data_IF_944188765268
#
_entry.id   IF_944188765268
#
_cell.length_a   1.000
_cell.length_b   1.000
_cell.length_c   1.000
_cell.angle_alpha   90.00
_cell.angle_beta   90.00
_cell.angle_gamma   90.00
#
_symmetry.space_group_name_H-M   'P 1'
#
loop_
_entity.id
_entity.type
_entity.pdbx_description
1 polymer ?
#
# COMPACT_ATOMS: atom_id res chain seq x y z
N UNK A 1 -10.42 -13.26 5.08
CA UNK A 1 -11.30 -12.58 4.62
C UNK A 1 -11.05 -13.35 2.54
N UNK A 2 -11.74 -13.49 1.94
CA UNK A 2 -11.54 -13.74 0.70
C UNK A 2 -10.54 -12.93 -0.06
N UNK A 3 -11.18 -11.54 -0.13
CA UNK A 3 -10.19 -10.35 -1.14
C UNK A 3 -9.05 -10.56 -0.48
N UNK A 4 -8.60 -10.56 0.91
CA UNK A 4 -7.45 -10.27 1.65
C UNK A 4 -6.07 -11.86 1.22
N UNK A 5 -6.78 -12.84 0.89
CA UNK A 5 -6.36 -14.21 1.25
C UNK A 5 -5.78 -13.45 -0.82
N UNK A 6 -6.66 -13.15 -1.66
CA UNK A 6 -5.96 -12.89 -2.89
C UNK A 6 -4.38 -11.45 -2.96
N UNK A 7 -5.08 -10.92 -2.32
CA UNK A 7 -4.10 -10.01 -2.22
C UNK A 7 -2.84 -10.42 -1.33
N UNK A 8 -2.83 -10.98 -0.80
CA UNK A 8 -1.72 -12.00 -0.04
C UNK A 8 -1.11 -12.90 -1.04
N UNK A 9 -1.44 -13.38 -2.00
CA UNK A 9 -1.22 -14.35 -3.00
C UNK A 9 -0.60 -13.72 -3.91
N UNK A 10 -1.05 -12.42 -4.45
CA UNK A 10 -0.50 -11.53 -5.05
C UNK A 10 0.70 -11.03 -4.79
N UNK A 11 0.84 -10.43 -3.40
CA UNK A 11 2.34 -10.54 -3.37
C UNK A 11 2.80 -11.60 -2.85
N UNK A 12 3.17 -12.69 -2.71
CA UNK A 12 3.81 -14.41 -2.47
C UNK A 12 4.30 -14.16 -3.83
N UNK A 13 3.27 -14.05 -4.95
CA UNK A 13 3.83 -14.34 -6.51
C UNK A 13 4.63 -13.44 -6.72
N UNK A 14 4.83 -12.23 -6.23
CA UNK A 14 5.77 -10.85 -6.55
C UNK A 14 7.19 -10.97 -5.78
N UNK A 15 6.77 -11.73 -4.47
CA UNK A 15 8.14 -12.23 -4.31
C UNK A 15 8.92 -13.49 -4.27
N UNK A 16 7.89 -14.25 -5.19
CA UNK A 16 8.81 -15.17 -5.68
C UNK A 16 9.52 -15.20 -6.87
N UNK A 17 8.60 -14.06 -7.80
CA UNK A 17 9.62 -13.55 -8.72
C UNK A 17 10.43 -13.27 -8.33
N UNK A 18 11.13 -12.30 -7.59
CA UNK A 18 12.19 -11.49 -6.98
C UNK A 18 13.06 -12.67 -6.49
N UNK A 19 13.35 -13.82 -6.37
CA UNK A 19 13.98 -14.09 -5.52
C UNK A 19 14.03 -15.40 -6.84
N UNK A 20 13.41 -15.39 -7.42
CA UNK A 20 13.89 -16.50 -9.37
C UNK A 20 14.73 -15.71 -10.05
N UNK A 21 14.04 -14.27 -9.95
CA UNK A 21 14.85 -13.25 -11.08
C UNK A 21 16.00 -12.97 -10.03
N UNK A 22 16.90 -13.07 -8.52
CA UNK A 22 18.14 -12.59 -8.27
C UNK A 22 18.91 -14.12 -8.03
N UNK A 23 17.97 -15.61 -8.08
CA UNK A 23 18.46 -16.43 -8.05
C UNK A 23 19.19 -16.65 -9.53
N UNK A 24 18.70 -16.15 -10.23
CA UNK A 24 18.87 -15.98 -12.09
C UNK A 24 19.95 -15.45 -12.49
N UNK A 25 20.20 -14.32 -11.79
CA UNK A 25 20.88 -12.75 -11.95
C UNK A 25 22.46 -13.65 -10.95
N UNK A 26 22.40 -14.19 -9.97
CA UNK A 26 23.55 -14.95 -9.02
C UNK A 26 24.42 -16.10 -10.35
N UNK A 27 23.34 -17.02 -10.54
CA UNK A 27 24.01 -18.50 -10.98
C UNK A 27 24.74 -18.25 -12.56
N UNK A 28 24.01 -17.36 -13.22
CA UNK A 28 23.93 -16.78 -14.88
C UNK A 28 25.31 -15.59 -15.17
N UNK A 29 25.13 -15.05 -13.63
CA UNK A 29 25.86 -13.28 -13.74
C UNK A 29 25.32 -12.78 -14.72
N UNK A 30 23.83 -12.44 -14.80
CA UNK A 30 23.27 -11.93 -15.77
C UNK A 30 22.85 -10.13 -14.96
N UNK A 31 23.60 -9.07 -15.54
CA UNK A 31 23.26 -8.00 -15.19
C UNK A 31 21.96 -7.65 -15.69
N UNK A 32 21.35 -7.85 -16.99
CA UNK A 32 19.72 -8.09 -17.23
C UNK A 32 19.23 -8.32 -16.27
N UNK A 33 19.28 -9.46 -15.37
CA UNK A 33 18.64 -9.41 -14.35
C UNK A 33 18.45 -8.77 -13.31
N UNK A 34 19.60 -8.62 -13.29
CA UNK A 34 19.99 -7.28 -11.87
C UNK A 34 19.26 -6.53 -12.03
N UNK A 35 19.01 -5.57 -13.09
CA UNK A 35 18.00 -4.66 -13.54
C UNK A 35 17.02 -4.33 -13.08
N UNK A 36 16.49 -5.82 -13.23
CA UNK A 36 14.71 -6.01 -13.12
C UNK A 36 14.77 -6.23 -11.27
N UNK A 37 15.90 -6.31 -10.67
CA UNK A 37 15.56 -6.83 -9.05
C UNK A 37 15.11 -5.43 -8.09
N UNK A 38 15.88 -4.24 -8.71
CA UNK A 38 15.32 -2.51 -8.30
C UNK A 38 13.87 -2.52 -8.38
N UNK A 39 13.27 -2.26 -9.42
CA UNK A 39 11.87 -2.11 -10.06
C UNK A 39 11.02 -2.89 -9.10
N UNK A 40 11.39 -4.19 -9.17
CA UNK A 40 10.66 -5.49 -8.75
C UNK A 40 10.01 -5.32 -7.11
N UNK A 41 11.31 -4.82 -6.07
CA UNK A 41 11.44 -4.66 -4.85
C UNK A 41 10.90 -3.41 -4.34
N UNK A 42 10.93 -2.73 -5.06
CA UNK A 42 9.79 -0.81 -5.01
C UNK A 42 8.40 -1.65 -5.11
N UNK A 43 8.33 -2.32 -6.21
CA UNK A 43 6.54 -2.92 -6.60
C UNK A 43 6.09 -4.00 -5.60
N UNK A 44 7.21 -4.50 -4.52
CA UNK A 44 6.75 -5.20 -3.39
C UNK A 44 6.37 -4.06 -2.67
N UNK A 45 7.30 -3.15 -1.93
CA UNK A 45 6.74 -2.31 -1.07
C UNK A 45 5.70 -1.38 -1.58
N UNK A 46 5.67 -1.18 -2.74
CA UNK A 46 4.01 -0.04 -2.78
C UNK A 46 2.92 -1.03 -2.60
N UNK A 47 2.61 -2.35 -3.11
CA UNK A 47 1.88 -3.16 -3.18
C UNK A 47 1.34 -3.56 -1.72
N UNK A 48 2.59 -4.20 -0.67
CA UNK A 48 2.44 -4.09 0.60
C UNK A 48 1.59 -2.95 1.43
N UNK A 49 1.70 -1.50 0.77
CA UNK A 49 1.26 -0.08 1.32
C UNK A 49 -0.37 -0.18 1.21
N UNK A 50 -0.45 -0.51 -0.27
CA UNK A 50 -1.87 -0.75 -0.52
C UNK A 50 -2.77 -1.96 -0.19
N UNK A 51 -2.33 -2.96 0.02
CA UNK A 51 -3.07 -4.20 1.02
C UNK A 51 -3.09 -3.72 2.52
N UNK A 52 -2.12 -2.64 3.46
CA UNK A 52 -2.59 -2.23 4.36
C UNK A 52 -3.64 -1.04 4.44
N UNK A 53 -3.69 -0.24 3.17
CA UNK A 53 -4.80 0.32 3.23
C UNK A 53 -6.35 -0.43 3.52
N UNK A 54 -6.02 -0.90 1.97
CA UNK A 54 -7.08 -1.91 1.74
C UNK A 54 -7.76 -2.73 2.97
N UNK A 55 -7.13 -3.06 4.29
CA UNK A 55 -6.89 -4.05 4.94
C UNK A 55 -8.07 -3.03 6.18
N UNK A 56 -7.05 -1.70 6.53
CA UNK A 56 -8.13 -0.23 6.79
C UNK A 56 -9.71 -0.25 6.35
N UNK A 57 -9.86 -0.26 4.83
CA UNK A 57 -10.96 -0.56 5.01
C UNK A 57 -11.76 -1.38 5.32
N UNK A 58 -11.18 -2.36 5.11
CA UNK A 58 -12.08 -4.02 4.99
C UNK A 58 -12.28 -4.37 6.88
N UNK A 59 -11.48 -3.39 7.83
CA UNK A 59 -12.15 -3.15 9.11
C UNK A 59 -13.17 -2.27 9.45
N UNK A 60 -12.84 -1.08 8.70
CA UNK A 60 -14.19 -0.29 8.68
C UNK A 60 -15.36 -0.63 8.17
N UNK A 61 -15.56 -1.69 7.22
CA UNK A 61 -16.52 -2.12 6.80
C UNK A 61 -17.65 -3.54 7.93
N UNK A 62 -16.70 -3.81 8.49
CA UNK A 62 -16.95 -4.86 8.92
C UNK A 62 -16.70 -6.79 8.56
N UNK A 63 -15.62 -6.54 7.38
CA UNK A 63 -15.23 -7.61 6.85
C UNK A 63 -14.53 -8.47 7.07
N UNK A 64 -13.45 -7.68 8.28
CA UNK A 64 -12.66 -8.39 9.08
C UNK A 64 -12.11 -8.14 10.25
N UNK A 65 -11.28 -8.88 11.09
CA UNK A 65 -11.24 -9.08 12.55
C UNK A 65 -9.90 -7.88 12.48
N UNK A 66 -10.01 -7.36 13.81
CA UNK A 66 -8.32 -7.31 13.94
C UNK A 66 -7.55 -7.57 14.43
N UNK A 67 -7.67 -8.99 14.90
CA UNK A 67 -6.28 -9.74 15.22
C UNK A 67 -5.99 -10.88 13.99
N UNK A 68 -6.55 -10.80 12.89
CA UNK A 68 -6.68 -10.95 11.49
C UNK A 68 -5.47 -10.02 11.21
N UNK A 69 -5.78 -9.07 11.38
CA UNK A 69 -4.95 -7.68 11.35
C UNK A 69 -3.33 -7.79 11.83
N UNK A 70 -3.09 -8.28 13.21
CA UNK A 70 -1.52 -8.31 13.56
C UNK A 70 -1.24 -9.37 12.31
N UNK A 71 -1.47 -10.42 12.29
CA UNK A 71 -1.11 -11.69 11.23
C UNK A 71 -1.17 -11.42 9.93
N UNK A 72 -1.83 -10.13 9.29
CA UNK A 72 -1.39 -9.81 8.20
C UNK A 72 0.18 -8.88 7.98
N UNK A 73 -0.34 -8.01 9.01
CA UNK A 73 1.00 -6.80 8.77
C UNK A 73 2.44 -7.82 9.24
N UNK A 74 2.65 -8.63 9.92
CA UNK A 74 3.93 -9.77 9.99
C UNK A 74 4.17 -10.51 8.67
N UNK A 75 3.28 -10.76 8.09
CA UNK A 75 3.83 -11.43 6.33
C UNK A 75 4.13 -10.19 5.80
N UNK A 76 3.07 -9.08 5.38
CA UNK A 76 3.57 -8.38 4.55
C UNK A 76 5.07 -7.99 5.06
N UNK A 77 5.09 -7.38 6.06
CA UNK A 77 6.49 -6.90 6.39
C UNK A 77 7.59 -7.81 6.00
N UNK A 78 7.02 -9.46 6.53
CA UNK A 78 8.20 -9.82 5.93
C UNK A 78 8.58 -10.62 4.62
N UNK A 79 7.83 -10.58 3.75
CA UNK A 79 7.78 -10.45 2.51
C UNK A 79 8.08 -9.49 1.69
N UNK A 80 8.18 -8.50 2.12
CA UNK A 80 8.89 -6.93 1.99
C UNK A 80 10.38 -7.05 2.67
N UNK A 81 10.73 -7.56 3.33
CA UNK A 81 12.11 -7.83 3.74
C UNK A 81 12.63 -8.64 2.56
N UNK A 82 12.11 -9.55 2.52
CA UNK A 82 12.62 -10.59 1.39
C UNK A 82 13.02 -10.18 0.16
N UNK A 83 12.00 -9.29 -0.43
CA UNK A 83 12.14 -7.91 -1.62
C UNK A 83 14.09 -7.40 -1.28
N UNK A 84 13.58 -6.61 -0.11
CA UNK A 84 15.12 -5.77 0.30
C UNK A 84 16.26 -6.60 0.63
N UNK A 85 16.06 -7.76 1.33
CA UNK A 85 17.16 -8.78 0.62
C UNK A 85 17.74 -9.30 -0.83
N UNK A 86 16.71 -9.69 -1.68
CA UNK A 86 17.05 -9.64 -3.28
C UNK A 86 17.53 -8.36 -3.48
N UNK A 87 17.26 -7.63 -3.20
CA UNK A 87 17.67 -5.80 -3.73
C UNK A 87 19.31 -5.99 -3.39
N UNK A 88 19.68 -6.05 -2.03
CA UNK A 88 20.99 -5.91 -1.48
C UNK A 88 21.64 -7.28 -1.99
N UNK A 89 21.10 -8.28 -2.85
CA UNK A 89 21.85 -9.41 -3.17
C UNK A 89 21.82 -8.76 -5.15
N UNK A 90 21.19 -8.21 -5.13
CA UNK A 90 21.26 -7.58 -6.97
C UNK A 90 22.24 -6.48 -6.59
N UNK A 91 22.66 -6.06 -5.64
CA UNK A 91 23.95 -4.80 -6.12
C UNK A 91 24.83 -5.53 -5.59
N UNK A 92 25.38 -6.63 -4.66
CA UNK A 92 26.37 -7.30 -4.85
C UNK A 92 26.91 -7.99 -6.06
N UNK A 93 25.69 -8.59 -6.59
CA UNK A 93 26.02 -9.27 -8.26
C UNK A 93 26.30 -8.32 -9.21
N UNK A 94 25.95 -6.63 -9.04
CA UNK A 94 26.05 -5.83 -9.94
C UNK A 94 27.84 -5.34 -9.83
N UNK A 95 28.03 -5.20 -8.86
CA UNK A 95 29.41 -4.56 -7.84
C UNK A 95 30.27 -6.02 -8.24
N UNK A 96 30.32 -7.11 -8.46
CA UNK A 96 30.85 -7.95 -8.77
C UNK A 96 31.00 -8.26 -10.09
N UNK A 97 30.22 -7.75 -11.31
CA UNK A 97 30.18 -7.63 -12.58
C UNK A 97 30.60 -6.62 -13.06
N UNK A 98 30.71 -5.31 -12.44
CA UNK A 98 31.23 -4.06 -13.04
C UNK A 98 32.17 -3.94 -12.39
N UNK A 99 33.60 -2.67 -12.94
CA UNK A 99 34.84 -2.57 -12.50
C UNK A 99 34.52 -1.61 -11.83
N UNK A 100 33.54 -0.87 -11.73
CA UNK A 100 32.90 0.37 -10.87
C UNK A 100 33.27 0.28 -9.24
N UNK A 101 33.35 1.35 -8.93
CA UNK A 101 33.81 1.53 -7.20
C UNK A 101 32.34 0.92 -6.76
N UNK A 102 32.08 0.28 -5.62
CA UNK A 102 31.26 0.24 -4.73
C UNK A 102 29.87 1.22 -4.15
N UNK A 103 31.03 2.15 -3.94
CA UNK A 103 30.15 3.79 -3.85
C UNK A 103 29.56 4.16 -5.59
N UNK A 104 30.32 4.40 -5.89
CA UNK A 104 29.55 4.69 -7.25
C UNK A 104 28.33 3.77 -7.65
N UNK A 105 28.28 2.50 -7.48
CA UNK A 105 27.59 1.15 -8.06
C UNK A 105 26.41 1.82 -6.90
N UNK A 106 26.41 1.64 -5.62
CA UNK A 106 25.35 2.15 -4.30
C UNK A 106 25.07 3.11 -4.99
N UNK A 107 25.55 4.53 -4.78
CA UNK A 107 25.24 6.17 -5.37
C UNK A 107 24.04 5.51 -6.73
N UNK A 108 24.21 4.69 -8.11
CA UNK A 108 23.79 4.85 -9.11
C UNK A 108 22.91 3.84 -8.95
N UNK A 109 22.68 2.87 -7.93
CA UNK A 109 21.30 2.14 -7.99
C UNK A 109 20.49 2.85 -7.08
N UNK A 110 20.64 3.79 -5.29
CA UNK A 110 20.39 4.22 -5.09
C UNK A 110 20.10 5.36 -5.25
N UNK A 111 20.64 6.12 -5.98
CA UNK A 111 20.77 7.73 -5.91
C UNK A 111 19.36 8.06 -7.17
N UNK A 112 18.96 9.49 -7.19
CA UNK A 112 18.24 9.46 -8.44
C UNK A 112 18.10 8.87 -10.08
N UNK A 113 19.79 9.16 -10.02
CA UNK A 113 20.28 8.81 -11.50
C UNK A 113 19.51 7.15 -11.81
N UNK A 114 19.83 6.56 -11.33
CA UNK A 114 19.06 4.90 -11.54
C UNK A 114 17.63 5.18 -11.70
N UNK A 115 16.57 5.63 -10.40
CA UNK A 115 15.39 5.45 -10.60
C UNK A 115 14.75 6.61 -11.26
N UNK A 116 15.46 7.39 -12.09
CA UNK A 116 15.27 8.13 -13.09
C UNK A 116 15.42 8.27 -14.30
N UNK A 117 15.59 6.71 -14.68
CA UNK A 117 15.96 6.28 -16.28
C UNK A 117 14.81 5.95 -16.58
N UNK A 118 14.41 5.81 -17.54
CA UNK A 118 13.54 5.18 -18.99
C UNK A 118 12.99 3.68 -18.46
N UNK A 119 14.16 3.55 -18.49
CA UNK A 119 14.52 1.34 -17.93
C UNK A 119 13.90 0.99 -16.97
N UNK A 120 14.18 1.70 -15.70
CA UNK A 120 13.68 1.87 -14.41
C UNK A 120 11.76 1.64 -14.26
N UNK A 121 11.29 2.71 -14.90
CA UNK A 121 9.98 3.10 -15.14
C UNK A 121 9.70 2.47 -15.94
N UNK A 122 10.04 2.09 -17.04
CA UNK A 122 8.87 1.10 -17.54
C UNK A 122 8.82 -0.18 -16.81
N UNK A 123 10.18 -1.09 -16.13
CA UNK A 123 10.17 -2.05 -15.20
C UNK A 123 9.19 -1.77 -14.20
N UNK A 124 9.43 -0.48 -13.45
CA UNK A 124 8.44 -0.17 -12.16
C UNK A 124 7.13 -0.43 -12.96
N UNK A 125 6.61 0.43 -13.87
CA UNK A 125 5.33 0.66 -14.19
C UNK A 125 4.84 -1.35 -14.52
N UNK A 126 5.45 -1.58 -15.37
CA UNK A 126 5.24 -3.19 -16.09
C UNK A 126 4.87 -4.25 -14.38
N UNK A 127 5.65 -3.90 -13.61
CA UNK A 127 5.49 -4.73 -12.51
C UNK A 127 4.14 -4.12 -11.83
N UNK A 128 4.13 -2.51 -11.16
CA UNK A 128 2.74 -2.26 -10.85
C UNK A 128 1.65 -3.25 -11.71
N UNK A 129 1.40 -2.35 -12.82
CA UNK A 129 0.19 -3.70 -13.66
C UNK A 129 -0.06 -4.98 -13.38
N UNK A 130 1.23 -5.34 -13.22
CA UNK A 130 1.07 -7.00 -13.18
C UNK A 130 0.61 -6.90 -11.08
N UNK A 131 0.83 -6.31 -10.23
CA UNK A 131 0.86 -7.11 -9.05
C UNK A 131 -0.37 -6.19 -8.67
N UNK A 132 -0.49 -4.79 -8.57
CA UNK A 132 -1.42 -3.74 -8.01
C UNK A 132 -2.44 -3.50 -8.53
N UNK A 133 -2.79 -3.42 -10.26
CA UNK A 133 -3.94 -3.46 -10.99
C UNK A 133 -4.94 -4.30 -10.70
N UNK A 134 -4.74 -5.88 -10.60
CA UNK A 134 -5.83 -6.96 -9.85
C UNK A 134 -6.08 -6.42 -8.88
N UNK A 135 -5.32 -5.96 -7.69
CA UNK A 135 -6.02 -6.08 -6.48
C UNK A 135 -6.72 -4.50 -6.49
N UNK A 136 -6.51 -3.57 -6.89
CA UNK A 136 -6.38 -2.13 -6.54
C UNK A 136 -8.42 -2.06 -7.43
N UNK A 137 -8.43 -2.67 -8.89
CA UNK A 137 -9.78 -2.80 -9.51
C UNK A 137 -10.75 -3.38 -8.90
N UNK A 138 -10.85 -4.45 -8.58
CA UNK A 138 -11.78 -4.77 -7.51
C UNK A 138 -11.85 -3.72 -6.18
N UNK A 139 -11.28 -3.30 -5.84
CA UNK A 139 -11.34 -2.26 -4.55
C UNK A 139 -12.34 -0.59 -5.23
N UNK A 140 -12.06 -0.24 -6.45
CA UNK A 140 -12.62 0.67 -6.99
C UNK A 140 -13.97 0.66 -7.10
N UNK A 141 -14.63 -0.52 -7.11
CA UNK A 141 -15.81 -0.96 -7.44
C UNK A 141 -16.73 -0.82 -5.63
N UNK A 142 -15.80 -1.15 -4.92
CA UNK A 142 -16.32 -1.46 -3.45
C UNK A 142 -16.07 -0.02 -2.80
N UNK A 143 -15.46 0.65 -2.91
CA UNK A 143 -15.19 2.11 -2.46
C UNK A 143 -16.10 3.04 -3.27
N UNK A 144 -16.53 2.78 -4.43
CA UNK A 144 -17.74 3.60 -4.88
C UNK A 144 -19.30 2.89 -4.49
N UNK A 145 -19.46 2.06 -4.21
CA UNK A 145 -20.06 1.02 -3.09
C UNK A 145 -20.66 1.80 -2.13
N UNK A 146 -19.46 1.85 -1.30
CA UNK A 146 -19.44 2.71 0.55
C UNK A 146 -19.75 4.33 -0.07
N UNK A 147 -19.07 5.25 -1.04
CA UNK A 147 -19.04 6.06 -0.89
C UNK A 147 -20.27 6.40 -1.52
N UNK A 148 -21.26 5.64 -2.15
CA UNK A 148 -22.92 5.32 -2.23
C UNK A 148 -23.66 5.39 -1.17
N UNK A 149 -23.42 4.70 -0.18
CA UNK A 149 -23.85 4.34 0.79
C UNK A 149 -23.42 5.00 2.11
N UNK A 150 -22.36 5.89 2.33
CA UNK A 150 -22.43 6.84 2.80
C UNK A 150 -22.92 8.52 2.88
N UNK A 151 -23.33 8.55 1.25
CA UNK A 151 -24.21 9.71 0.99
C UNK A 151 -25.51 9.78 1.24
N UNK A 152 -26.31 8.40 1.17
CA UNK A 152 -27.10 7.94 1.09
C UNK A 152 -28.01 8.23 3.12
N UNK A 153 -26.70 7.76 3.66
CA UNK A 153 -26.69 7.65 5.07
C UNK A 153 -27.32 9.15 5.64
N UNK A 154 -26.46 10.03 4.74
CA UNK A 154 -26.22 11.49 5.57
C UNK A 154 -27.17 12.51 4.50
N UNK A 155 -28.06 12.01 3.49
CA UNK A 155 -28.72 12.43 3.53
C UNK A 155 -30.43 12.24 4.78
N UNK A 156 -30.06 11.14 4.86
CA UNK A 156 -31.34 10.31 5.49
C UNK A 156 -31.15 10.93 6.97
N UNK A 157 -30.17 11.43 7.49
CA UNK A 157 -30.02 12.56 8.93
C UNK A 157 -30.46 13.65 8.82
N UNK A 158 -30.74 14.50 7.39
CA UNK A 158 -30.88 15.34 7.11
C UNK A 158 -32.60 16.33 7.39
N UNK A 159 -33.51 14.66 7.16
CA UNK A 159 -35.02 14.44 6.96
C UNK A 159 -35.41 14.23 8.25
N UNK A 160 -34.90 14.59 9.72
CA UNK A 160 -35.25 14.35 10.57
C UNK A 160 -36.13 15.37 10.85
N UNK A 161 -37.30 15.49 11.53
CA UNK A 161 -38.13 17.16 12.30
C UNK A 161 -37.86 17.29 13.80
N UNK A 162 -37.21 18.65 13.47
CA UNK A 162 -37.39 19.33 14.90
C UNK A 162 -38.64 19.40 15.86
N UNK A 163 -38.80 18.50 16.79
CA UNK A 163 -39.82 19.36 17.76
C UNK A 163 -39.69 18.01 18.66
N UNK A 164 -39.32 18.17 20.28
CA UNK A 164 -40.06 17.75 21.28
C UNK A 164 -38.91 18.08 22.21
N UNK A 165 -39.87 19.27 23.22
CA UNK A 165 -39.35 20.07 24.41
C UNK A 165 -38.57 19.39 25.48
N UNK A 166 -37.60 20.41 26.19
CA UNK A 166 -37.15 20.17 27.61
C UNK A 166 -37.83 19.89 28.36
N UNK A 167 -38.04 19.20 29.43
CA UNK A 167 -37.59 19.21 30.76
C UNK A 167 -38.06 18.17 31.71
N UNK A 168 -36.85 17.93 32.54
CA UNK A 168 -36.61 17.56 34.36
C UNK A 168 -36.01 16.06 33.70
N UNK A 169 -35.43 16.34 35.00
CA UNK A 169 -34.76 15.85 36.40
C UNK A 169 -33.23 14.58 36.03
N UNK A 170 -32.50 15.47 36.67
CA UNK A 170 -31.33 14.48 37.41
C UNK A 170 -30.70 13.44 37.12
N UNK A 171 -29.07 13.40 37.40
CA UNK A 171 -28.13 13.11 37.68
C UNK A 171 -27.77 11.00 38.05
N UNK A 172 -27.07 11.01 37.68
CA UNK A 172 -26.00 10.49 37.77
C UNK A 172 -25.10 9.83 37.15
N UNK A 173 -23.39 9.90 37.24
CA UNK A 173 -22.65 9.43 37.41
C UNK A 173 -22.44 8.17 35.99
N UNK A 174 -21.64 8.54 34.86
CA UNK A 174 -20.63 7.76 34.66
C UNK A 174 -19.50 8.44 33.49
N UNK A 175 -18.06 9.43 33.99
CA UNK A 175 -17.57 10.17 33.01
C UNK A 175 -16.49 8.89 32.56
N UNK A 176 -16.66 8.03 31.68
CA UNK A 176 -15.05 7.74 31.00
C UNK A 176 -15.26 6.92 29.35
N UNK A 177 -15.81 8.17 28.54
CA UNK A 177 -15.53 7.37 27.02
C UNK A 177 -15.78 8.12 26.16
N UNK A 178 -15.16 9.36 26.10
CA UNK A 178 -15.59 10.13 24.95
C UNK A 178 -14.06 11.27 24.98
N UNK A 179 -13.38 10.58 24.03
CA UNK A 179 -12.07 11.67 23.49
C UNK A 179 -11.37 11.15 22.26
N UNK A 180 -11.74 10.57 22.31
CA UNK A 180 -11.06 9.70 20.33
C UNK A 180 -11.79 10.08 18.95
N UNK A 181 -12.72 10.54 18.99
CA UNK A 181 -13.37 11.04 17.67
C UNK A 181 -13.04 12.22 16.58
N UNK A 182 -12.26 13.27 17.36
CA UNK A 182 -12.10 14.32 16.76
C UNK A 182 -11.22 14.01 15.74
N UNK A 183 -9.85 13.52 16.24
CA UNK A 183 -8.40 13.16 15.17
C UNK A 183 -8.80 12.29 14.17
N UNK A 184 -9.80 11.31 14.68
CA UNK A 184 -10.30 10.37 13.29
C UNK A 184 -10.45 10.86 11.83
N UNK A 185 -11.26 12.62 11.98
CA UNK A 185 -12.18 12.82 10.87
C UNK A 185 -11.05 14.15 10.67
N UNK A 186 -10.05 14.30 11.22
CA UNK A 186 -8.68 15.65 10.39
C UNK A 186 -8.03 14.51 10.19
N UNK A 187 -7.42 13.21 10.24
CA UNK A 187 -6.51 12.30 9.51
C UNK A 187 -7.54 11.96 8.20
N UNK A 188 -8.81 12.14 8.11
CA UNK A 188 -9.56 11.61 6.64
C UNK A 188 -9.35 13.02 6.16
N UNK A 189 -9.50 14.22 6.08
CA UNK A 189 -9.88 15.39 5.52
C UNK A 189 -7.92 15.52 5.23
N UNK A 190 -7.31 15.16 5.72
CA UNK A 190 -5.62 15.55 5.52
C UNK A 190 -5.36 14.28 4.50
N UNK A 191 -5.77 13.12 4.61
CA UNK A 191 -5.60 12.21 3.23
C UNK A 191 -6.53 12.13 2.14
N UNK A 192 -7.58 12.73 2.06
CA UNK A 192 -8.11 13.05 0.48
C UNK A 192 -7.62 14.00 0.10
N UNK A 193 -7.42 15.38 0.70
CA UNK A 193 -6.96 16.13 0.46
C UNK A 193 -4.87 16.21 -0.43
N UNK A 194 -4.42 15.11 0.10
CA UNK A 194 -3.29 14.67 -0.35
C UNK A 194 -3.58 13.90 -1.91
N UNK A 195 -4.64 12.86 -1.68
CA UNK A 195 -4.97 12.36 -3.23
C UNK A 195 -5.62 13.20 -4.44
N UNK A 196 -5.88 14.19 -3.88
CA UNK A 196 -6.50 15.29 -4.85
C UNK A 196 -5.15 15.86 -5.31
N UNK A 197 -4.42 16.80 -4.39
CA UNK A 197 -3.06 17.14 -4.94
C UNK A 197 -2.50 16.51 -6.36
N UNK A 198 -2.12 15.17 -5.13
CA UNK A 198 -1.86 13.61 -6.67
C UNK A 198 -2.28 13.66 -7.78
N UNK A 199 -3.36 13.92 -7.83
CA UNK A 199 -4.25 14.22 -9.36
C UNK A 199 -4.05 15.20 -10.09
N UNK A 200 -3.97 16.40 -9.33
CA UNK A 200 -4.12 17.93 -10.24
C UNK A 200 -2.41 17.80 -10.64
N UNK A 201 -1.37 17.26 -9.77
CA UNK A 201 0.20 17.32 -10.34
C UNK A 201 0.53 16.09 -11.44
N UNK A 202 -0.80 15.41 -11.91
CA UNK A 202 -0.34 14.58 -12.88
C UNK A 202 -1.09 14.80 -14.20
N UNK A 203 -1.68 16.18 -14.23
CA UNK A 203 -2.81 16.78 -15.32
C UNK A 203 -1.81 17.82 -15.97
N UNK A 204 -0.38 18.38 -15.23
CA UNK A 204 0.37 19.32 -16.00
C UNK A 204 1.70 18.59 -16.45
#
# INVERSE_FOLDING_TARGET
STQGTMEINTLLQATANIIDTTFTAFKNDDLTAVSRIEPLAQSITEVKEIIKDHHVIRLQTGDCDIDGGFALVDILTSLDRIGSHCSNIGLHIAKKLTTDSFDEMHGHIYTNGYKTSEEYKALYCYYMSLYSDPITEKYKASLSELEHKISQSDANKSSAPKSVDLNTAKADKNEQHTKKEPKLKEIKKAKIEKVKQKKDSKKK
#
